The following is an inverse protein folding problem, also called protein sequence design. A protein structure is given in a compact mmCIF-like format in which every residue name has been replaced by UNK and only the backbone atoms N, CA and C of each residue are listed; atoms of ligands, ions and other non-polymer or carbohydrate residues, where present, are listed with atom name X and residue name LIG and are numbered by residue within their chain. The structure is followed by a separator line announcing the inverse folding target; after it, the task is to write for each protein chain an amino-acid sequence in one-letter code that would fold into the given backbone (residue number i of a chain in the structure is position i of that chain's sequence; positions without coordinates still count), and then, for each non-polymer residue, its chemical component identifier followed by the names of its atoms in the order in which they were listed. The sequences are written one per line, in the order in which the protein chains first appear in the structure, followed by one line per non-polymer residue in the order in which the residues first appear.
data_IF_963394418642
#
_entry.id   IF_963394418642
#
_cell.length_a   1.000
_cell.length_b   1.000
_cell.length_c   1.000
_cell.angle_alpha   90.00
_cell.angle_beta   90.00
_cell.angle_gamma   90.00
#
_symmetry.space_group_name_H-M   'P 1'
#
loop_
_entity.id
_entity.type
_entity.pdbx_description
1 polymer ?
#
# COMPACT_ATOMS: atom_id res chain seq x y z
N UNK A 1 5.37 16.83 -19.92
CA UNK A 1 4.18 16.13 -21.01
C UNK A 1 4.53 14.92 -21.50
N UNK A 2 5.54 14.59 -22.42
CA UNK A 2 5.70 13.12 -23.41
C UNK A 2 5.82 12.31 -22.26
N UNK A 3 5.80 12.06 -20.90
CA UNK A 3 6.10 10.63 -20.19
C UNK A 3 4.70 10.85 -18.94
N UNK A 4 4.32 11.59 -18.91
CA UNK A 4 2.59 11.79 -18.07
C UNK A 4 2.34 10.33 -18.12
N UNK A 5 2.16 9.48 -19.55
CA UNK A 5 1.09 8.68 -19.68
C UNK A 5 1.69 7.51 -19.00
N UNK A 6 3.04 7.33 -18.67
CA UNK A 6 4.16 5.98 -18.39
C UNK A 6 4.32 6.48 -17.15
N UNK A 7 4.25 7.52 -16.23
CA UNK A 7 4.65 7.72 -14.95
C UNK A 7 2.76 7.26 -14.45
N UNK A 8 1.67 7.30 -15.25
CA UNK A 8 0.34 6.96 -14.71
C UNK A 8 0.25 5.37 -14.69
N UNK A 9 0.89 4.81 -15.97
CA UNK A 9 1.18 3.37 -15.93
C UNK A 9 2.04 2.89 -15.03
N UNK A 10 3.22 3.51 -14.58
CA UNK A 10 3.81 2.77 -13.62
C UNK A 10 3.30 2.75 -12.35
N UNK A 11 2.67 4.34 -11.61
CA UNK A 11 1.66 4.31 -10.72
C UNK A 11 0.58 3.45 -10.58
N UNK A 12 0.03 3.02 -11.63
CA UNK A 12 -1.07 2.10 -11.45
C UNK A 12 -0.58 0.88 -11.00
N UNK A 13 0.69 0.14 -11.96
CA UNK A 13 1.07 -1.26 -12.16
C UNK A 13 1.59 -1.45 -10.68
N UNK A 14 2.53 -0.25 -9.98
CA UNK A 14 3.49 -0.33 -8.53
C UNK A 14 1.97 -0.29 -7.73
N UNK A 15 1.00 0.69 -7.66
CA UNK A 15 -0.15 0.77 -6.56
C UNK A 15 -0.84 -0.25 -6.62
N UNK A 16 -1.30 -1.22 -7.40
CA UNK A 16 -1.70 -2.61 -7.77
C UNK A 16 -0.98 -3.78 -6.93
N UNK A 17 0.00 -3.60 -7.40
CA UNK A 17 0.86 -4.21 -6.73
C UNK A 17 1.23 -4.41 -5.42
N UNK A 18 1.72 -3.27 -4.42
CA UNK A 18 1.32 -2.58 -3.54
C UNK A 18 -0.01 -3.01 -2.69
N UNK A 19 -1.20 -2.70 -3.48
CA UNK A 19 -2.72 -3.39 -2.72
C UNK A 19 -2.98 -4.81 -3.00
N UNK A 20 -2.42 -5.38 -3.87
CA UNK A 20 -1.99 -7.32 -3.43
C UNK A 20 -1.42 -7.23 -2.31
N UNK A 21 -0.26 -6.59 -2.31
CA UNK A 21 1.00 -6.64 -0.73
C UNK A 21 -0.16 -7.15 0.39
N UNK A 22 -1.29 -5.30 0.62
CA UNK A 22 -1.65 -5.22 1.23
C UNK A 22 -3.08 -6.25 1.72
N UNK A 23 -3.85 -6.64 0.63
CA UNK A 23 -4.49 -7.79 0.65
C UNK A 23 -4.11 -9.42 1.40
N UNK A 24 -2.97 -9.64 0.47
CA UNK A 24 -1.95 -10.97 0.88
C UNK A 24 -2.20 -10.72 3.13
N UNK A 25 -1.20 -9.97 3.01
CA UNK A 25 -1.61 -9.71 4.78
C UNK A 25 -2.04 -9.46 5.68
N UNK A 26 -2.95 -8.64 5.30
CA UNK A 26 -4.00 -7.82 5.84
C UNK A 26 -5.57 -8.84 6.02
N UNK A 27 -6.04 -9.94 5.09
CA UNK A 27 -6.57 -11.05 5.24
C UNK A 27 -5.80 -11.81 6.16
N UNK A 28 -4.90 -12.31 6.11
CA UNK A 28 -4.66 -13.74 6.95
C UNK A 28 -4.96 -12.57 8.85
N UNK A 29 -4.08 -11.84 8.64
CA UNK A 29 -4.42 -11.12 9.88
C UNK A 29 -5.84 -10.89 10.49
N UNK A 30 -6.90 -10.47 9.62
CA UNK A 30 -8.16 -10.34 9.55
C UNK A 30 -8.97 -11.61 9.91
N UNK A 31 -9.14 -12.32 8.85
CA UNK A 31 -10.04 -13.66 8.81
C UNK A 31 -9.23 -15.04 9.63
N UNK A 32 -7.55 -14.99 10.10
CA UNK A 32 -7.32 -16.10 10.58
C UNK A 32 -7.76 -16.71 11.89
N UNK A 33 -8.69 -16.47 12.76
CA UNK A 33 -9.20 -16.87 13.89
C UNK A 33 -10.56 -17.41 13.53
N UNK A 34 -11.20 -16.68 12.58
CA UNK A 34 -12.76 -17.54 11.81
C UNK A 34 -11.97 -18.47 11.03
N UNK A 35 -10.89 -18.53 10.48
CA UNK A 35 -10.73 -20.13 9.88
C UNK A 35 -9.73 -21.28 10.45
N UNK A 36 -9.39 -20.32 11.63
CA UNK A 36 -8.76 -20.98 12.66
C UNK A 36 -9.62 -21.63 13.72
N UNK A 37 -10.55 -21.03 13.82
CA UNK A 37 -11.81 -21.87 14.64
C UNK A 37 -12.73 -22.70 13.80
N UNK A 38 -12.34 -22.56 12.81
CA UNK A 38 -13.33 -23.49 11.63
C UNK A 38 -14.41 -23.42 11.36
N UNK A 39 -14.90 -22.30 11.65
CA UNK A 39 -16.01 -21.33 11.75
C UNK A 39 -16.06 -21.30 9.82
N UNK A 40 -15.27 -20.39 9.05
CA UNK A 40 -15.33 -20.53 8.05
C UNK A 40 -14.31 -21.64 7.30
N UNK A 41 -14.42 -21.55 6.27
CA UNK A 41 -13.60 -22.13 5.23
C UNK A 41 -12.22 -20.80 4.62
N UNK A 42 -11.36 -21.01 3.97
CA UNK A 42 -10.38 -19.99 3.47
C UNK A 42 -11.39 -19.46 1.79
N UNK A 43 -12.05 -20.10 1.43
CA UNK A 43 -12.86 -19.76 0.30
C UNK A 43 -13.82 -18.97 0.57
N UNK A 44 -14.55 -19.25 1.87
CA UNK A 44 -15.69 -18.35 2.07
C UNK A 44 -14.98 -16.90 3.00
N UNK A 45 -13.71 -17.21 3.68
CA UNK A 45 -12.92 -15.74 4.09
C UNK A 45 -12.26 -14.94 3.20
N UNK A 46 -11.84 -15.72 2.07
CA UNK A 46 -11.39 -15.08 1.20
C UNK A 46 -12.31 -13.77 0.07
N UNK A 47 -13.64 -14.85 -0.07
CA UNK A 47 -14.56 -13.42 -0.65
C UNK A 47 -15.51 -12.63 -0.13
N UNK A 48 -15.80 -13.01 1.78
CA UNK A 48 -15.79 -12.02 2.93
C UNK A 48 -14.63 -10.88 2.61
N UNK A 49 -13.93 -10.99 2.94
CA UNK A 49 -12.23 -10.17 3.06
C UNK A 49 -12.67 -9.24 1.66
N UNK A 50 -12.45 -9.46 0.19
CA UNK A 50 -12.72 -9.43 -0.73
C UNK A 50 -13.78 -8.46 -0.58
N UNK A 51 -15.31 -8.98 -0.35
CA UNK A 51 -16.11 -7.59 -0.34
C UNK A 51 -15.83 -6.26 0.23
N UNK A 52 -15.65 -6.54 1.97
CA UNK A 52 -15.47 -5.86 2.44
C UNK A 52 -14.23 -4.75 2.32
N UNK A 53 -12.75 -5.50 2.43
CA UNK A 53 -11.70 -4.60 2.16
C UNK A 53 -11.95 -3.51 0.80
N UNK A 54 -12.38 -4.01 -0.23
CA UNK A 54 -13.00 -2.94 -1.29
C UNK A 54 -14.01 -1.92 -0.71
N UNK A 55 -15.27 -2.45 -0.09
CA UNK A 55 -16.13 -1.65 0.56
C UNK A 55 -15.48 -0.27 1.38
N UNK A 56 -14.43 -1.04 2.45
CA UNK A 56 -13.65 -0.33 3.11
C UNK A 56 -12.74 0.70 2.39
N UNK A 57 -12.32 0.09 1.61
CA UNK A 57 -11.09 1.14 0.61
C UNK A 57 -11.77 2.23 -0.19
N UNK A 58 -13.20 2.05 -0.66
CA UNK A 58 -13.67 3.22 -1.88
C UNK A 58 -14.68 3.87 -0.64
N UNK A 59 -15.10 3.44 0.75
CA UNK A 59 -15.94 4.46 1.36
C UNK A 59 -15.32 4.87 2.41
N UNK A 60 -14.01 4.39 2.85
CA UNK A 60 -13.18 4.89 3.84
C UNK A 60 -11.86 5.38 3.78
N UNK A 61 -11.69 5.02 2.82
CA UNK A 61 -10.16 4.99 2.28
C UNK A 61 -9.59 6.35 1.98
N UNK A 62 -10.60 7.42 1.41
CA UNK A 62 -10.06 8.55 1.43
C UNK A 62 -9.49 9.13 2.45
N UNK A 63 -9.60 9.33 3.97
CA UNK A 63 -8.93 10.16 5.08
C UNK A 63 -7.30 9.72 5.00
N UNK A 64 -7.30 8.31 4.87
CA UNK A 64 -5.83 7.60 4.93
C UNK A 64 -4.89 8.29 4.16
N UNK A 65 -5.28 8.19 2.63
CA UNK A 65 -4.67 8.78 1.25
C UNK A 65 -4.36 10.22 1.74
N UNK A 66 -5.23 10.96 1.92
CA UNK A 66 -5.22 12.70 2.13
C UNK A 66 -3.82 12.38 3.47
N UNK A 67 -4.16 12.03 4.13
CA UNK A 67 -2.91 12.00 5.12
C UNK A 67 -1.38 11.68 4.43
N UNK A 68 -1.32 10.69 3.85
CA UNK A 68 -0.07 10.40 3.36
C UNK A 68 0.27 11.02 2.53
N UNK A 69 -0.46 11.73 1.64
CA UNK A 69 0.11 12.36 0.48
C UNK A 69 0.70 13.84 1.00
N UNK A 70 -0.64 14.32 2.06
CA UNK A 70 0.30 16.02 2.03
C UNK A 70 0.58 15.73 3.78
N UNK A 71 1.00 14.70 4.85
CA UNK A 71 1.07 15.02 6.37
C UNK A 71 2.59 14.23 6.16
N UNK A 72 2.87 13.69 5.50
CA UNK A 72 4.74 12.66 5.27
C UNK A 72 5.60 13.63 4.76
N UNK A 73 5.26 14.70 3.61
CA UNK A 73 6.67 15.18 2.84
C UNK A 73 6.11 16.57 2.88
N UNK A 74 7.49 17.58 4.23
CA UNK A 74 6.94 18.94 4.46
C UNK A 74 8.07 19.53 3.82
N UNK A 75 8.89 18.90 2.72
CA UNK A 75 10.47 19.36 2.58
C UNK A 75 9.95 20.65 1.18
N UNK A 76 9.98 21.72 1.27
CA UNK A 76 9.72 22.91 0.49
C UNK A 76 10.40 22.66 -0.99
N UNK A 77 11.76 21.71 -0.74
CA UNK A 77 12.81 21.50 -1.99
C UNK A 77 12.18 20.65 -2.79
N UNK A 78 11.79 19.32 -2.04
CA UNK A 78 10.95 18.66 -2.81
C UNK A 78 9.63 18.95 -3.47
N UNK A 79 8.74 19.81 -2.82
CA UNK A 79 7.40 19.96 -3.02
C UNK A 79 7.78 20.98 -4.74
N UNK A 80 8.69 21.65 -4.53
CA UNK A 80 8.96 22.88 -5.69
C UNK A 80 9.59 22.08 -6.74
N UNK A 81 9.89 20.93 -6.98
CA UNK A 81 10.35 19.73 -7.87
C UNK A 81 9.21 18.16 -8.18
N UNK A 82 8.66 18.78 -8.97
CA UNK A 82 7.16 17.69 -9.02
C UNK A 82 7.90 16.11 -9.78
N UNK A 83 8.72 16.02 -10.78
CA UNK A 83 9.61 15.28 -11.49
C UNK A 83 10.12 14.13 -9.75
N UNK A 84 10.51 14.57 -8.72
CA UNK A 84 11.72 14.25 -7.91
C UNK A 84 10.54 13.53 -6.72
N UNK A 85 9.62 13.93 -6.95
CA UNK A 85 8.10 13.73 -5.98
C UNK A 85 7.44 12.63 -6.79
N UNK A 86 7.44 12.80 -7.46
CA UNK A 86 6.69 11.59 -8.70
C UNK A 86 7.93 9.70 -8.35
N UNK A 87 9.24 10.20 -8.60
CA UNK A 87 9.85 9.11 -8.74
C UNK A 87 9.68 8.50 -7.27
N UNK A 88 9.85 9.44 -6.24
CA UNK A 88 9.94 8.97 -5.03
C UNK A 88 8.73 8.34 -4.69
N UNK A 89 7.52 8.77 -5.05
CA UNK A 89 6.30 7.93 -4.97
C UNK A 89 6.42 6.86 -5.59
N UNK A 90 6.80 6.52 -6.32
CA UNK A 90 6.87 5.27 -7.10
C UNK A 90 7.89 4.50 -6.85
N UNK A 91 8.84 4.82 -6.38
CA UNK A 91 9.75 4.37 -5.43
C UNK A 91 8.90 3.34 -3.92
N UNK A 92 8.49 4.76 -3.31
CA UNK A 92 8.20 4.17 -1.74
C UNK A 92 7.09 3.23 -2.38
N UNK A 93 6.04 3.01 -3.65
CA UNK A 93 4.76 1.87 -3.95
C UNK A 93 5.93 0.68 -4.31
N UNK A 94 7.16 1.15 -5.00
CA UNK A 94 7.42 -0.54 -4.98
C UNK A 94 8.44 -1.33 -4.01
N UNK A 95 9.09 -0.46 -3.55
CA UNK A 95 9.67 -0.85 -2.26
C UNK A 95 8.89 -1.13 -0.96
N UNK A 96 7.92 -0.90 -1.05
CA UNK A 96 6.72 -1.24 -0.09
C UNK A 96 5.99 -2.55 -0.52
N UNK A 97 5.74 -2.37 -1.79
CA UNK A 97 5.09 -4.11 -2.62
C UNK A 97 6.01 -4.77 -2.04
N UNK A 98 7.14 -4.29 -2.32
CA UNK A 98 8.13 -5.92 -1.79
C UNK A 98 8.96 -6.03 -0.73
N UNK A 99 8.80 -5.23 0.07
CA UNK A 99 8.38 -5.87 1.76
C UNK A 99 7.13 -6.87 2.39
N UNK A 100 5.72 -5.82 1.70
CA UNK A 100 4.77 -6.77 1.92
C UNK A 100 4.66 -8.09 1.66
N UNK A 101 5.38 -8.02 0.14
CA UNK A 101 5.43 -9.73 -0.62
C UNK A 101 6.33 -10.68 0.18
N UNK A 102 7.18 -10.14 0.85
CA UNK A 102 8.61 -10.43 1.86
C UNK A 102 8.13 -11.20 2.84
N UNK A 103 6.94 -10.17 4.03
CA UNK A 103 6.74 -10.22 4.95
C UNK A 103 5.32 -11.49 4.54
N UNK A 104 4.85 -11.47 4.09
CA UNK A 104 3.09 -12.47 3.92
C UNK A 104 4.09 -13.81 3.52
N UNK A 105 5.10 -13.89 2.57
CA UNK A 105 5.85 -14.83 2.19
C UNK A 105 6.21 -15.66 3.27
N UNK A 106 7.16 -14.99 4.56
CA UNK A 106 7.47 -15.41 5.43
C UNK A 106 6.34 -15.60 6.50
N UNK A 107 4.94 -15.50 6.31
CA UNK A 107 4.19 -15.20 7.26
C UNK A 107 4.01 -13.99 8.28
N UNK A 108 4.73 -13.29 8.60
CA UNK A 108 5.13 -12.60 9.22
C UNK A 108 3.45 -11.28 9.20
N UNK A 109 2.86 -11.51 10.70
CA UNK A 109 1.71 -10.16 9.98
C UNK A 109 2.35 -8.64 10.41
N UNK A 110 2.89 -8.03 9.22
CA UNK A 110 3.57 -6.52 9.28
C UNK A 110 2.12 -5.68 9.06
N UNK A 111 2.51 -4.02 9.53
CA UNK A 111 1.69 -2.82 9.63
C UNK A 111 2.02 -2.41 7.68
N UNK A 112 0.73 -2.30 7.31
CA UNK A 112 0.96 -1.96 5.70
C UNK A 112 1.34 -0.47 5.40
N UNK A 113 0.48 0.32 6.55
CA UNK A 113 0.65 1.61 7.10
C UNK A 113 2.00 2.01 7.45
N UNK A 114 2.88 1.48 8.57
CA UNK A 114 4.09 1.67 8.34
C UNK A 114 5.21 1.10 7.53
N UNK A 115 4.83 0.54 6.83
CA UNK A 115 5.66 -0.21 5.57
C UNK A 115 5.73 0.92 4.39
N UNK A 116 4.69 1.54 4.00
CA UNK A 116 4.49 2.63 3.02
C UNK A 116 5.22 4.00 3.62
N UNK A 117 4.73 4.59 4.70
CA UNK A 117 5.05 6.02 6.00
C UNK A 117 6.47 5.55 5.95
N UNK A 118 7.30 4.76 6.29
CA UNK A 118 9.12 4.39 5.89
C UNK A 118 9.47 4.43 5.04
N UNK A 119 8.84 3.63 3.97
CA UNK A 119 9.51 3.98 2.54
C UNK A 119 9.37 5.52 1.67
N UNK A 120 8.50 6.25 2.13
CA UNK A 120 7.91 7.77 1.84
C UNK A 120 9.21 8.64 2.80
N UNK A 121 8.95 8.24 3.86
CA UNK A 121 10.10 8.56 4.77
C UNK A 121 11.73 8.53 4.40
N UNK A 122 12.35 7.19 4.04
CA UNK A 122 13.30 7.02 3.45
C UNK A 122 13.50 7.85 2.20
N UNK A 123 12.85 7.98 1.22
CA UNK A 123 12.77 9.03 -0.18
C UNK A 123 12.83 10.45 0.48
N UNK A 124 11.94 11.12 1.27
CA UNK A 124 11.87 12.26 1.87
C UNK A 124 13.30 12.85 2.82
N UNK A 125 14.44 11.88 2.82
CA UNK A 125 15.55 11.99 4.20
C UNK A 125 16.62 11.93 2.54
N UNK A 126 17.13 11.37 1.99
CA UNK A 126 17.91 11.38 0.60
C UNK A 126 17.66 12.15 -0.63
N UNK A 127 16.18 12.56 -0.85
CA UNK A 127 15.94 13.15 -2.32
C UNK A 127 15.76 14.72 -1.71
#
# INVERSE_FOLDING_TARGET
MEYATIYILLAAALGLFMAWGIGANDVANAMGTSIGSKVLTIKQAVIIAAFFEFAGAFLAGGQVTSTIRKGIIENESIMQSPELLIYGMLASLLAAGIWLVIASRAGWPVSTTHTIVGAIVGFAIVG
#
